data_IF_733257601281
#
_entry.id   IF_733257601281
#
_cell.length_a   1.000
_cell.length_b   1.000
_cell.length_c   1.000
_cell.angle_alpha   90.00
_cell.angle_beta   90.00
_cell.angle_gamma   90.00
#
_symmetry.space_group_name_H-M   'P 1'
#
loop_
_entity.id
_entity.type
_entity.pdbx_description
1 polymer ?
#
# COMPACT_ATOMS: atom_id res chain seq x y z
N UNK A 1 -6.56 0.21 7.59
CA UNK A 1 -7.68 0.51 6.26
C UNK A 1 -7.65 0.70 5.30
N UNK A 2 -6.39 1.37 4.37
CA UNK A 2 -6.18 1.21 2.98
C UNK A 2 -5.92 0.79 2.26
N UNK A 3 -4.99 -0.17 2.66
CA UNK A 3 -4.54 -1.82 2.28
C UNK A 3 -6.50 -2.93 1.85
N UNK A 4 -7.18 -2.66 3.19
CA UNK A 4 -8.40 -3.28 2.91
C UNK A 4 -9.54 -2.71 1.25
N UNK A 5 -9.36 -1.45 1.49
CA UNK A 5 -9.49 -0.93 0.51
C UNK A 5 -9.55 -1.11 -1.49
N UNK A 6 -8.23 -1.44 -1.36
CA UNK A 6 -7.39 -2.45 -2.84
C UNK A 6 -7.87 -3.62 -2.76
N UNK A 7 -8.33 -4.16 -1.31
CA UNK A 7 -8.90 -5.57 -1.66
C UNK A 7 -10.36 -5.70 -1.68
N UNK A 8 -11.16 -4.68 -0.72
CA UNK A 8 -12.65 -4.94 -1.01
C UNK A 8 -13.20 -4.99 -2.02
N UNK A 9 -12.98 -5.17 -3.69
CA UNK A 9 -13.63 -5.33 -4.21
C UNK A 9 -13.60 -6.48 -5.13
N UNK A 10 -14.93 -7.41 -4.97
CA UNK A 10 -14.97 -8.83 -5.05
C UNK A 10 -14.18 -9.83 -4.89
N UNK A 11 -14.68 -10.28 -3.42
CA UNK A 11 -13.87 -11.35 -2.65
C UNK A 11 -14.72 -12.54 -3.85
N UNK A 12 -13.86 -13.70 -4.41
CA UNK A 12 -14.47 -15.36 -4.33
C UNK A 12 -14.46 -15.67 -3.11
N UNK A 13 -16.03 -15.84 -3.15
CA UNK A 13 -16.93 -16.62 -2.02
C UNK A 13 -15.86 -16.93 -0.73
N UNK A 14 -16.40 -16.85 0.48
CA UNK A 14 -16.11 -17.31 1.79
C UNK A 14 -15.31 -18.36 1.85
N UNK A 15 -15.71 -19.39 0.80
CA UNK A 15 -15.11 -20.98 0.84
C UNK A 15 -13.61 -20.99 0.30
N UNK A 16 -13.00 -20.13 -0.89
CA UNK A 16 -11.59 -19.86 -1.30
C UNK A 16 -10.99 -19.43 -0.50
N UNK A 17 -11.38 -18.44 0.63
CA UNK A 17 -10.17 -18.21 1.65
C UNK A 17 -10.76 -19.07 2.17
N UNK A 18 -11.25 -20.07 2.64
CA UNK A 18 -11.09 -20.83 3.97
C UNK A 18 -9.67 -21.96 3.55
N UNK A 19 -10.20 -22.31 2.15
CA UNK A 19 -8.44 -23.48 1.45
C UNK A 19 -7.62 -22.88 1.53
N UNK A 20 -7.58 -21.57 1.50
CA UNK A 20 -6.21 -21.11 1.57
C UNK A 20 -5.33 -20.75 2.79
N UNK A 21 -5.75 -20.34 3.53
CA UNK A 21 -6.03 -19.89 4.82
C UNK A 21 -5.93 -20.78 5.99
N UNK A 22 -4.05 -21.46 6.47
CA UNK A 22 -3.85 -22.21 7.38
C UNK A 22 -4.61 -22.18 8.40
N UNK A 23 -5.37 -23.58 9.20
CA UNK A 23 -6.25 -23.40 10.21
C UNK A 23 -5.45 -22.69 11.13
N UNK A 24 -4.77 -22.79 11.89
CA UNK A 24 -3.82 -21.91 12.70
C UNK A 24 -3.67 -20.54 12.70
N UNK A 25 -4.54 -20.48 11.13
CA UNK A 25 -4.63 -18.73 11.05
C UNK A 25 -6.15 -18.29 10.40
N UNK A 26 -6.87 -19.39 10.53
CA UNK A 26 -8.19 -18.81 10.34
C UNK A 26 -9.01 -17.70 11.44
N UNK A 27 -8.57 -18.21 12.48
CA UNK A 27 -8.65 -17.10 13.62
C UNK A 27 -8.17 -15.81 14.07
N UNK A 28 -7.13 -15.52 13.15
CA UNK A 28 -6.17 -13.87 13.38
C UNK A 28 -7.04 -12.95 12.37
N UNK A 29 -7.36 -12.06 13.37
CA UNK A 29 -8.30 -10.92 12.40
C UNK A 29 -7.71 -10.35 11.52
N UNK A 30 -6.39 -10.06 11.63
CA UNK A 30 -5.57 -9.56 10.46
C UNK A 30 -5.42 -10.19 8.79
N UNK A 31 -5.56 -11.78 9.30
CA UNK A 31 -6.06 -12.82 8.09
C UNK A 31 -7.03 -12.49 7.36
N UNK A 32 -8.29 -12.09 8.05
CA UNK A 32 -9.46 -11.48 7.74
C UNK A 32 -9.79 -10.27 6.36
N UNK A 33 -8.57 -10.05 5.90
CA UNK A 33 -8.04 -8.93 5.23
C UNK A 33 -7.66 -9.53 4.03
N UNK A 34 -7.19 -10.29 4.04
CA UNK A 34 -6.23 -11.36 3.05
C UNK A 34 -7.11 -12.00 2.06
N UNK A 35 -7.89 -11.79 1.23
CA UNK A 35 -8.40 -11.95 0.28
C UNK A 35 -7.70 -12.02 -1.58
N UNK A 36 -7.90 -13.08 -2.21
CA UNK A 36 -7.71 -13.15 -3.39
C UNK A 36 -7.76 -12.00 -4.13
N UNK A 37 -7.27 -11.77 -5.44
CA UNK A 37 -6.92 -10.40 -6.65
C UNK A 37 -7.70 -11.34 -7.31
N UNK A 38 -9.44 -11.09 -7.55
CA UNK A 38 -10.07 -11.75 -8.75
C UNK A 38 -10.05 -10.89 -10.32
N UNK A 39 -10.35 -9.62 -9.68
CA UNK A 39 -9.80 -8.42 -11.07
C UNK A 39 -8.77 -7.60 -11.06
N UNK A 40 -8.65 -7.07 -12.17
CA UNK A 40 -7.35 -5.92 -11.67
C UNK A 40 -7.92 -4.62 -11.10
N UNK A 41 -7.11 -4.02 -10.17
CA UNK A 41 -7.35 -2.90 -9.12
C UNK A 41 -7.69 -2.20 -9.99
N UNK A 42 -8.26 -1.16 -8.98
CA UNK A 42 -9.02 0.46 -9.70
C UNK A 42 -9.61 0.51 -8.48
N UNK A 43 -9.07 2.25 -8.53
CA UNK A 43 -10.10 3.50 -7.54
C UNK A 43 -11.53 3.08 -7.40
N UNK A 44 -12.21 2.45 -6.70
CA UNK A 44 -13.41 2.49 -6.65
C UNK A 44 -13.91 3.37 -5.58
N UNK A 45 -13.62 4.01 -4.20
CA UNK A 45 -13.58 5.68 -3.71
C UNK A 45 -12.55 5.74 -3.14
N UNK A 46 -12.20 7.26 -2.98
CA UNK A 46 -11.23 8.21 -2.41
C UNK A 46 -11.46 8.32 -0.91
N UNK A 47 -11.57 7.35 0.17
CA UNK A 47 -11.77 7.28 1.26
C UNK A 47 -11.08 8.58 1.86
N UNK A 48 -9.47 8.70 1.36
CA UNK A 48 -8.45 9.70 1.91
C UNK A 48 -8.91 11.24 1.77
N UNK A 49 -9.24 11.57 0.43
CA UNK A 49 -10.57 12.40 -0.06
C UNK A 49 -11.85 13.14 0.84
N UNK A 50 -12.25 11.76 1.08
CA UNK A 50 -13.48 11.99 1.44
C UNK A 50 -13.55 11.62 3.30
N UNK A 51 -12.47 11.91 4.23
CA UNK A 51 -12.33 11.78 5.09
C UNK A 51 -11.62 13.38 5.30
N UNK A 52 -10.15 13.47 4.27
CA UNK A 52 -10.12 14.97 4.52
C UNK A 52 -11.34 16.18 4.11
N UNK A 53 -12.35 16.23 3.15
CA UNK A 53 -12.99 16.90 3.16
C UNK A 53 -14.28 16.82 4.38
N UNK A 54 -14.36 16.04 4.89
CA UNK A 54 -15.21 15.95 6.28
C UNK A 54 -14.61 16.73 7.52
N UNK A 55 -13.31 16.13 7.45
CA UNK A 55 -12.47 16.90 8.92
C UNK A 55 -12.07 18.37 8.27
N UNK A 56 -12.32 18.79 7.12
CA UNK A 56 -11.85 20.34 6.64
C UNK A 56 -13.12 21.22 7.29
N UNK A 57 -14.44 20.67 7.45
CA UNK A 57 -15.38 21.34 7.75
C UNK A 57 -14.99 21.68 9.13
N UNK A 58 -14.74 20.84 9.83
CA UNK A 58 -14.50 20.82 11.51
C UNK A 58 -13.29 21.60 12.12
N UNK A 59 -12.58 22.15 11.33
CA UNK A 59 -11.12 23.18 11.58
C UNK A 59 -10.54 23.82 10.50
N UNK A 60 -9.87 25.26 11.17
CA UNK A 60 -9.19 26.37 10.64
C UNK A 60 -7.74 25.92 10.34
N UNK A 61 -7.17 24.68 11.03
CA UNK A 61 -5.86 24.36 10.96
C UNK A 61 -5.79 23.48 9.99
N UNK A 62 -4.33 23.56 9.02
CA UNK A 62 -3.95 22.80 8.20
C UNK A 62 -4.03 21.39 8.24
N UNK A 63 -4.71 20.71 7.63
CA UNK A 63 -4.26 18.96 8.13
C UNK A 63 -4.17 18.14 7.24
N UNK A 64 -3.40 17.00 7.55
CA UNK A 64 -2.55 16.11 7.10
C UNK A 64 -3.56 14.60 6.35
N UNK A 65 -3.11 14.47 5.50
CA UNK A 65 -3.50 13.04 4.63
C UNK A 65 -2.54 12.15 4.87
N UNK A 66 -2.79 10.69 5.87
CA UNK A 66 -1.28 9.66 5.69
C UNK A 66 -2.11 8.97 4.66
N UNK A 67 -1.14 8.49 3.68
CA UNK A 67 -1.39 7.33 2.56
C UNK A 67 -0.45 6.19 3.03
N UNK A 68 -0.64 4.73 2.85
CA UNK A 68 0.36 3.97 2.72
C UNK A 68 1.12 3.91 0.95
N UNK A 69 2.79 4.23 1.94
CA UNK A 69 3.62 3.92 0.49
C UNK A 69 3.26 3.12 -0.40
N UNK A 70 3.26 2.73 -1.85
CA UNK A 70 3.43 2.12 -3.09
C UNK A 70 3.90 0.86 -2.08
N UNK A 71 5.29 0.44 -2.02
CA UNK A 71 6.31 -0.35 -2.10
C UNK A 71 5.81 -1.38 -0.74
N UNK A 72 5.12 -0.50 0.18
CA UNK A 72 4.28 -1.30 1.69
C UNK A 72 3.04 -1.98 0.74
N UNK A 73 2.33 -1.28 -0.07
CA UNK A 73 0.89 -2.21 -0.61
C UNK A 73 1.41 -3.13 -1.36
N UNK A 74 2.69 -3.08 -2.11
CA UNK A 74 3.53 -4.46 -3.27
C UNK A 74 3.46 -5.11 -2.77
N UNK A 75 4.70 -4.91 -1.53
CA UNK A 75 4.80 -6.17 -0.54
C UNK A 75 3.87 -7.30 0.05
N UNK A 76 2.66 -7.07 -0.32
CA UNK A 76 1.40 -7.65 -0.08
C UNK A 76 0.99 -9.13 -1.80
N UNK A 77 1.87 -8.42 -2.59
CA UNK A 77 1.68 -9.52 -3.83
C UNK A 77 2.35 -10.56 -3.74
N UNK A 78 1.71 -11.34 -3.95
CA UNK A 78 1.95 -13.35 -4.02
C UNK A 78 1.20 -13.91 -5.01
N UNK A 79 1.72 -14.34 -5.89
CA UNK A 79 1.53 -14.83 -7.25
C UNK A 79 0.06 -16.16 -6.96
N UNK A 80 0.39 -16.58 -6.03
CA UNK A 80 -1.13 -17.68 -5.74
C UNK A 80 -1.71 -16.81 -5.23
N UNK A 81 -2.15 -15.49 -4.89
CA UNK A 81 -3.02 -14.96 -4.68
C UNK A 81 -4.29 -14.04 -5.88
N UNK A 82 -3.24 -13.79 -6.44
CA UNK A 82 -3.45 -13.46 -7.77
C UNK A 82 -4.34 -13.84 -9.11
N UNK A 83 -4.24 -15.22 -8.98
CA UNK A 83 -5.30 -16.11 -9.76
C UNK A 83 -5.33 -15.62 -11.48
N UNK A 84 -4.21 -15.35 -11.68
CA UNK A 84 -4.81 -15.48 -12.92
C UNK A 84 -5.02 -13.81 -13.69
N UNK A 85 -4.89 -12.98 -12.57
CA UNK A 85 -5.24 -11.56 -12.86
C UNK A 85 -4.42 -10.52 -13.32
N UNK A 86 -3.06 -11.14 -12.54
CA UNK A 86 -1.65 -10.85 -12.58
C UNK A 86 -0.72 -11.53 -12.97
N UNK A 87 0.14 -11.59 -14.05
CA UNK A 87 1.16 -12.69 -14.22
C UNK A 87 2.35 -12.30 -13.44
N UNK A 88 2.52 -11.12 -13.74
CA UNK A 88 4.20 -10.09 -13.10
C UNK A 88 3.36 -9.56 -12.08
N UNK A 89 4.63 -9.32 -11.04
CA UNK A 89 4.57 -8.21 -9.91
C UNK A 89 4.48 -6.73 -10.46
N UNK A 90 5.34 -6.65 -11.17
CA UNK A 90 5.24 -5.23 -12.24
C UNK A 90 3.93 -5.14 -12.71
N UNK A 91 2.91 -5.73 -13.00
CA UNK A 91 1.81 -5.41 -13.65
C UNK A 91 0.86 -4.84 -12.58
N UNK A 92 1.54 -6.23 -11.61
CA UNK A 92 0.44 -5.07 -9.81
C UNK A 92 0.62 -4.36 -9.87
N UNK A 93 2.13 -3.79 -9.64
CA UNK A 93 2.52 -2.72 -9.06
C UNK A 93 1.64 -1.41 -10.06
N UNK A 94 2.29 -1.41 -11.23
CA UNK A 94 1.49 -0.43 -12.12
C UNK A 94 0.41 -0.05 -11.54
N UNK A 95 -0.75 -0.88 -11.23
CA UNK A 95 -2.00 -0.88 -11.22
C UNK A 95 -1.77 0.08 -9.76
N UNK A 96 -1.31 -0.12 -8.72
CA UNK A 96 -1.05 -0.02 -7.53
C UNK A 96 -1.12 1.76 -7.55
N UNK A 97 0.79 1.90 -7.91
CA UNK A 97 1.31 3.06 -8.61
C UNK A 97 0.02 4.19 -9.25
N UNK A 98 -0.62 3.40 -9.97
CA UNK A 98 -2.13 4.32 -10.82
C UNK A 98 -3.10 4.95 -9.67
N UNK A 99 -3.43 3.81 -8.92
CA UNK A 99 -4.44 4.44 -7.87
C UNK A 99 -4.10 5.37 -7.11
N UNK A 100 -2.88 4.51 -6.62
CA UNK A 100 -2.02 5.86 -5.79
C UNK A 100 -1.75 7.41 -6.23
N UNK A 101 -1.79 7.26 -7.01
CA UNK A 101 -1.70 8.63 -7.64
C UNK A 101 -2.85 9.37 -8.39
N UNK A 102 -3.85 8.51 -8.56
CA UNK A 102 -5.15 9.36 -8.70
C UNK A 102 -5.57 9.51 -7.48
N UNK A 103 -5.54 8.89 -6.27
CA UNK A 103 -6.30 9.78 -5.01
C UNK A 103 -5.30 10.80 -4.80
N UNK A 104 -3.87 10.94 -5.14
CA UNK A 104 -3.05 12.08 -4.81
C UNK A 104 -3.76 12.94 -5.32
N UNK A 105 -3.81 13.05 -7.03
CA UNK A 105 -4.14 13.93 -7.61
C UNK A 105 -6.02 14.88 -7.20
N UNK A 106 -6.65 13.71 -6.81
CA UNK A 106 -8.00 14.09 -6.44
C UNK A 106 -7.57 14.88 -5.10
N UNK A 107 -7.07 14.53 -3.84
CA UNK A 107 -6.56 15.62 -3.11
C UNK A 107 -5.78 16.74 -3.46
N UNK A 108 -5.15 16.77 -4.27
CA UNK A 108 -4.24 18.08 -4.74
C UNK A 108 -5.24 18.97 -5.04
N UNK A 109 -5.81 18.53 -6.48
CA UNK A 109 -7.33 19.28 -6.42
C UNK A 109 -8.15 19.75 -5.68
N UNK A 110 -8.35 18.74 -4.82
CA UNK A 110 -9.20 19.29 -3.28
C UNK A 110 -8.56 20.41 -2.34
N UNK A 111 -7.06 20.82 -2.99
CA UNK A 111 -6.62 21.45 -2.28
C UNK A 111 -5.97 21.27 -0.68
N UNK A 112 -5.63 19.75 -0.27
CA UNK A 112 -4.88 19.02 0.17
C UNK A 112 -3.80 19.49 0.45
N UNK A 113 -3.14 20.31 1.75
CA UNK A 113 -1.97 20.91 1.37
C UNK A 113 -0.66 19.98 1.79
N UNK A 114 -0.89 18.73 2.62
CA UNK A 114 -0.17 18.07 2.93
C UNK A 114 -0.47 16.48 2.80
N UNK A 115 0.37 15.98 2.22
CA UNK A 115 0.20 14.25 2.22
C UNK A 115 1.29 13.73 2.45
N UNK A 116 1.47 12.56 3.60
CA UNK A 116 2.59 11.73 4.13
C UNK A 116 2.34 10.22 3.60
N UNK A 117 3.11 9.96 3.27
CA UNK A 117 3.59 8.51 2.99
C UNK A 117 4.47 7.63 3.91
N UNK A 118 3.41 6.66 4.56
CA UNK A 118 4.19 5.71 5.20
C UNK A 118 4.80 4.97 4.52
N UNK A 119 5.84 4.54 4.99
CA UNK A 119 6.75 3.62 4.19
C UNK A 119 7.69 3.07 4.85
N UNK A 120 6.65 2.17 6.04
CA UNK A 120 7.76 1.20 7.44
C UNK A 120 8.88 0.63 6.43
N UNK A 121 8.44 -0.52 5.52
CA UNK A 121 9.53 -1.25 4.97
C UNK A 121 10.85 -0.77 4.16
N UNK A 122 11.08 0.84 3.96
CA UNK A 122 12.48 1.39 4.25
C UNK A 122 13.68 0.71 4.88
N UNK A 123 13.17 0.86 6.27
CA UNK A 123 13.68 0.05 7.11
C UNK A 123 14.51 -0.68 7.64
N UNK A 124 13.77 -2.01 6.34
CA UNK A 124 14.23 -3.08 6.10
C UNK A 124 15.90 -2.95 5.12
N UNK A 125 15.81 -2.54 4.15
CA UNK A 125 16.90 -2.07 3.75
C UNK A 125 18.44 -1.76 3.76
N UNK A 126 18.73 -1.27 5.49
CA UNK A 126 19.50 -0.92 6.34
C UNK A 126 19.40 -1.55 7.39
N UNK A 127 18.88 -2.72 8.16
CA UNK A 127 18.66 -4.14 8.56
C UNK A 127 19.50 -5.21 8.01
N UNK A 128 20.50 -5.56 8.72
CA UNK A 128 21.37 -6.65 8.17
C UNK A 128 20.95 -7.88 8.60
N UNK A 129 19.78 -7.94 9.04
CA UNK A 129 18.79 -9.19 8.98
C UNK A 129 18.15 -9.61 7.84
N UNK A 130 17.74 -8.24 8.12
CA UNK A 130 16.44 -8.61 6.63
C UNK A 130 16.98 -8.13 5.17
N UNK A 131 18.60 -7.79 5.40
CA UNK A 131 18.89 -7.63 3.65
C UNK A 131 19.83 -9.09 3.50
N UNK A 132 20.00 -10.08 4.54
CA UNK A 132 20.40 -11.43 4.68
C UNK A 132 19.07 -12.22 4.09
N UNK A 133 17.56 -11.92 4.66
CA UNK A 133 16.70 -12.35 4.13
C UNK A 133 16.12 -12.81 2.97
N UNK A 134 16.67 -10.84 2.56
CA UNK A 134 16.35 -11.10 1.17
C UNK A 134 17.31 -11.69 0.33
N UNK A 135 18.51 -11.56 0.14
CA UNK A 135 19.63 -12.43 -0.58
C UNK A 135 19.11 -13.63 -0.15
N UNK A 136 18.52 -14.48 0.44
CA UNK A 136 17.89 -15.85 0.76
C UNK A 136 17.01 -16.25 0.00
N UNK A 137 16.15 -15.40 -0.45
CA UNK A 137 14.71 -15.41 -1.05
C UNK A 137 15.43 -15.24 -2.57
N UNK A 138 16.86 -14.77 -2.55
CA UNK A 138 16.60 -14.38 -4.16
C UNK A 138 16.50 -12.98 -4.55
N UNK A 139 16.41 -12.29 -4.01
CA UNK A 139 16.09 -10.98 -3.50
C UNK A 139 17.36 -9.73 -3.93
N UNK A 140 17.62 -8.97 -4.86
CA UNK A 140 18.26 -8.23 -4.73
C UNK A 140 17.78 -6.76 -4.10
N UNK A 141 18.55 -6.61 -2.83
CA UNK A 141 18.31 -5.64 -1.87
C UNK A 141 18.22 -4.35 -2.72
N UNK A 142 19.58 -4.13 -3.23
CA UNK A 142 19.83 -2.49 -3.93
C UNK A 142 18.47 -2.52 -4.89
N UNK A 143 18.35 -3.35 -5.63
CA UNK A 143 17.58 -3.42 -7.06
C UNK A 143 15.91 -2.77 -6.65
N UNK A 144 15.64 -4.03 -5.47
CA UNK A 144 14.00 -3.72 -5.01
C UNK A 144 14.30 -2.32 -4.22
N UNK A 145 15.25 -1.66 -3.54
CA UNK A 145 15.05 -0.41 -3.00
C UNK A 145 14.86 0.52 -4.45
N UNK A 146 15.74 0.37 -4.90
CA UNK A 146 15.27 1.49 -6.31
C UNK A 146 13.85 1.33 -6.87
N UNK A 147 13.58 0.00 -7.15
CA UNK A 147 12.15 -0.27 -7.49
C UNK A 147 11.14 0.86 -6.63
N UNK A 148 11.54 0.36 -5.21
CA UNK A 148 10.49 1.11 -4.43
C UNK A 148 10.86 2.15 -4.54
N UNK A 149 11.46 3.48 -4.36
CA UNK A 149 11.78 4.83 -4.51
C UNK A 149 11.13 4.86 -5.94
N UNK A 150 11.71 4.77 -7.07
CA UNK A 150 10.88 5.00 -8.11
C UNK A 150 9.71 4.48 -8.63
N UNK A 151 8.63 3.88 -7.50
CA UNK A 151 7.18 3.34 -7.23
C UNK A 151 7.14 4.31 -6.47
N UNK A 152 7.75 5.18 -5.32
CA UNK A 152 6.74 5.93 -4.61
C UNK A 152 7.06 6.95 -5.68
N UNK A 153 7.97 7.98 -5.89
CA UNK A 153 8.46 8.80 -6.50
C UNK A 153 6.95 9.15 -8.18
N UNK A 154 6.63 7.80 -8.58
CA UNK A 154 5.87 7.71 -10.08
C UNK A 154 4.39 8.21 -9.07
N UNK A 155 4.22 7.88 -7.38
CA UNK A 155 2.82 8.39 -7.18
C UNK A 155 2.85 9.94 -7.29
N UNK A 156 4.00 10.73 -6.83
CA UNK A 156 3.64 11.82 -6.43
C UNK A 156 4.51 13.27 -7.58
N UNK A 157 5.32 12.42 -8.66
CA UNK A 157 5.88 13.06 -9.63
C UNK A 157 5.38 14.10 -10.19
N UNK A 158 5.46 15.52 -10.43
CA UNK A 158 5.10 16.70 -11.36
C UNK A 158 3.53 17.14 -10.84
N UNK A 159 3.24 16.56 -9.03
CA UNK A 159 1.74 17.29 -8.36
C UNK A 159 2.98 18.24 -7.77
N UNK A 160 1.98 19.84 -8.10
CA UNK A 160 2.30 21.29 -7.42
C UNK A 160 1.33 21.15 -6.39
N UNK A 161 1.50 22.52 -5.31
CA UNK A 161 0.55 22.71 -4.42
C UNK A 161 0.34 22.09 -3.16
N UNK A 162 1.26 20.83 -3.49
CA UNK A 162 0.87 19.74 -1.79
C UNK A 162 2.65 20.04 -1.21
N UNK A 163 2.87 19.62 0.01
CA UNK A 163 3.84 19.18 0.93
C UNK A 163 3.79 17.62 0.87
N UNK A 164 4.76 16.74 0.39
CA UNK A 164 4.80 15.23 0.18
C UNK A 164 6.16 15.53 1.26
N UNK A 165 5.54 14.43 2.31
CA UNK A 165 6.26 13.83 3.54
C UNK A 165 6.09 12.37 3.65
N UNK A 166 7.70 12.28 3.97
CA UNK A 166 7.63 10.55 4.10
C UNK A 166 7.85 9.98 5.55
N UNK A 167 7.28 8.68 6.04
CA UNK A 167 7.32 8.39 7.88
C UNK A 167 8.37 7.55 7.51
N UNK A 168 9.25 6.90 7.94
CA UNK A 168 10.04 5.94 7.92
C UNK A 168 9.48 4.97 9.69
N UNK A 169 9.09 4.37 9.58
CA UNK A 169 8.48 4.11 11.07
C UNK A 169 9.32 2.38 11.36
N UNK A 170 10.07 2.31 12.51
CA UNK A 170 10.91 0.98 13.20
C UNK A 170 10.09 0.03 13.19
N UNK A 171 8.91 0.10 13.19
CA UNK A 171 7.69 -0.59 13.66
C UNK A 171 7.20 -0.92 14.93
N UNK A 172 6.02 -1.20 15.28
CA UNK A 172 5.66 -0.93 16.80
C UNK A 172 5.44 -2.30 17.12
N UNK A 173 5.34 -3.52 16.20
CA UNK A 173 5.69 -4.91 16.55
C UNK A 173 6.73 -5.00 17.74
N UNK A 174 6.18 -5.00 18.99
CA UNK A 174 7.81 -5.63 20.29
C UNK A 174 8.73 -4.60 20.17
N UNK A 175 8.54 -3.80 20.96
CA UNK A 175 10.20 -3.29 21.00
C UNK A 175 11.10 -4.56 21.82
N UNK A 176 11.79 -5.10 20.69
CA UNK A 176 13.04 -5.92 21.39
C UNK A 176 14.14 -4.98 21.32
#
# INVERSE_FOLDING_TARGET
>A
KQTAQFQERRTVGGEALQRWVPDSLKSDPALQYWRPIAERLRLGRNVPLEEWRFASHLTKKPLKVTLIATDRICENFKRQNTAGVYARAEEYRADVIAIEREIVEQLAEAVCPYIQHDAPSYTAYVDAKSLERMRALGIDPVRQMEQSIAADNAVIDGIAGVTFGIHLCRGNVRSM
#
